data_IF_465399212996
#
_entry.id   IF_465399212996
#
_cell.length_a   1.000
_cell.length_b   1.000
_cell.length_c   1.000
_cell.angle_alpha   90.00
_cell.angle_beta   90.00
_cell.angle_gamma   90.00
#
_symmetry.space_group_name_H-M   'P 1'
#
loop_
_entity.id
_entity.type
_entity.pdbx_description
1 polymer ?
#
# COMPACT_ATOMS: atom_id res chain seq x y z
N UNK A 1 14.88 -12.52 31.91
CA UNK A 1 15.21 -11.96 30.55
C UNK A 1 14.03 -12.08 29.61
N UNK A 2 13.90 -10.72 29.54
CA UNK A 2 12.93 -9.92 28.10
C UNK A 2 14.06 -10.29 27.48
N UNK A 3 13.11 -11.09 25.92
CA UNK A 3 13.83 -11.42 24.62
C UNK A 3 12.85 -10.43 24.57
N UNK A 4 13.56 -8.83 23.90
CA UNK A 4 13.17 -7.98 23.30
C UNK A 4 12.95 -8.44 21.67
N UNK A 5 12.06 -8.93 21.71
CA UNK A 5 11.12 -9.18 20.24
C UNK A 5 11.87 -7.88 19.35
N UNK A 6 13.02 -8.29 18.60
CA UNK A 6 13.67 -7.39 17.96
C UNK A 6 12.29 -7.45 16.61
N UNK A 7 11.35 -6.20 16.59
CA UNK A 7 10.59 -5.66 15.56
C UNK A 7 11.22 -5.82 14.06
N UNK A 8 10.94 -7.50 13.75
CA UNK A 8 10.99 -7.71 12.26
C UNK A 8 10.88 -6.65 11.84
N UNK A 9 11.70 -5.54 10.71
CA UNK A 9 11.98 -4.98 9.73
C UNK A 9 12.06 -5.49 8.50
N UNK A 10 11.48 -5.75 7.37
CA UNK A 10 12.11 -5.88 5.88
C UNK A 10 12.67 -4.62 5.47
N UNK A 11 14.32 -4.51 5.83
CA UNK A 11 14.57 -3.44 4.74
C UNK A 11 14.53 -3.58 3.07
N UNK A 12 13.86 -2.80 2.41
CA UNK A 12 14.00 -2.65 0.92
C UNK A 12 15.57 -2.92 -0.18
N UNK A 13 16.47 -2.47 0.69
CA UNK A 13 17.67 -2.14 0.25
C UNK A 13 18.28 -3.46 0.32
N UNK A 14 18.31 -4.43 1.46
CA UNK A 14 18.77 -5.54 1.35
C UNK A 14 17.96 -6.77 0.02
N UNK A 15 16.91 -6.61 -0.11
CA UNK A 15 16.70 -7.22 -1.34
C UNK A 15 17.01 -7.05 -2.68
N UNK A 16 18.08 -5.99 -2.88
CA UNK A 16 18.55 -5.51 -4.19
C UNK A 16 17.70 -5.03 -5.13
N UNK A 17 16.34 -4.63 -5.09
CA UNK A 17 15.66 -4.55 -6.39
C UNK A 17 15.21 -2.82 -6.64
N UNK A 18 14.61 -2.85 -7.68
CA UNK A 18 13.90 -1.66 -8.50
C UNK A 18 12.83 -1.53 -8.23
N UNK A 19 12.56 -0.61 -7.56
CA UNK A 19 10.99 -0.51 -6.42
C UNK A 19 10.69 0.20 -7.57
N UNK A 20 9.96 -0.42 -8.68
CA UNK A 20 9.40 -0.06 -9.88
C UNK A 20 8.01 -0.56 -10.46
N UNK A 21 7.13 -1.56 -10.03
CA UNK A 21 6.48 -1.90 -11.23
C UNK A 21 5.63 -2.72 -9.96
N UNK A 22 4.29 -2.98 -9.81
CA UNK A 22 3.27 -3.76 -8.99
C UNK A 22 3.95 -4.95 -8.97
N UNK A 23 4.72 -6.01 -9.51
CA UNK A 23 4.46 -7.49 -9.34
C UNK A 23 5.74 -7.25 -8.28
N UNK A 24 6.83 -5.79 -8.54
CA UNK A 24 7.75 -6.06 -7.64
C UNK A 24 7.33 -5.72 -5.75
N UNK A 25 6.46 -4.93 -5.51
CA UNK A 25 5.68 -4.65 -4.39
C UNK A 25 4.62 -6.15 -3.55
N UNK A 26 4.44 -6.76 -4.98
CA UNK A 26 3.52 -7.95 -4.33
C UNK A 26 4.80 -8.87 -4.01
N UNK A 27 5.57 -8.84 -4.87
CA UNK A 27 7.14 -9.96 -4.43
C UNK A 27 7.59 -9.40 -3.01
N UNK A 28 7.87 -8.98 -2.49
CA UNK A 28 8.44 -7.66 -1.02
C UNK A 28 7.17 -7.96 -0.08
N UNK A 29 5.76 -8.00 -0.72
CA UNK A 29 4.60 -8.33 0.77
C UNK A 29 5.20 -9.93 0.78
N UNK A 30 5.15 -10.71 -0.31
CA UNK A 30 4.86 -12.41 0.11
C UNK A 30 6.50 -12.61 0.71
N UNK A 31 7.37 -12.23 0.48
CA UNK A 31 8.44 -12.15 1.28
C UNK A 31 8.50 -11.60 2.87
N UNK A 32 7.99 -10.39 2.92
CA UNK A 32 7.84 -9.66 4.51
C UNK A 32 6.64 -10.83 5.07
N UNK A 33 5.26 -11.54 4.67
CA UNK A 33 4.88 -12.80 4.90
C UNK A 33 5.40 -13.59 5.53
N UNK A 34 6.02 -14.40 4.67
CA UNK A 34 6.66 -15.67 4.98
C UNK A 34 7.80 -15.60 5.46
N UNK A 35 8.46 -14.83 5.99
CA UNK A 35 9.62 -14.87 6.83
C UNK A 35 8.79 -13.52 8.17
N UNK A 36 7.44 -13.38 8.29
CA UNK A 36 7.07 -12.97 9.47
C UNK A 36 7.00 -11.66 9.86
N UNK A 37 7.84 -10.38 8.71
CA UNK A 37 8.27 -9.51 8.99
C UNK A 37 6.78 -8.21 9.58
N UNK A 38 6.98 -7.50 10.47
CA UNK A 38 5.84 -6.73 10.80
C UNK A 38 5.53 -5.07 10.02
N UNK A 39 7.39 -4.61 9.48
CA UNK A 39 7.28 -3.52 8.77
C UNK A 39 8.06 -3.66 8.06
N UNK A 40 8.21 -2.70 6.75
CA UNK A 40 8.91 -2.54 5.35
C UNK A 40 9.61 -1.36 5.75
N UNK A 41 10.79 -1.28 5.91
CA UNK A 41 11.14 -0.27 5.92
C UNK A 41 11.88 0.18 4.46
N UNK A 42 11.76 1.40 4.14
CA UNK A 42 12.37 2.54 3.14
C UNK A 42 13.57 2.98 2.84
N UNK A 43 13.89 2.84 4.54
CA UNK A 43 15.46 3.42 4.83
C UNK A 43 16.41 2.90 3.85
N UNK A 44 17.09 4.54 3.52
CA UNK A 44 18.09 4.64 2.28
C UNK A 44 17.25 4.50 0.48
N UNK A 45 16.32 4.37 0.51
CA UNK A 45 15.27 4.02 -1.03
C UNK A 45 15.22 5.25 -1.37
N UNK A 46 16.20 5.76 -2.56
CA UNK A 46 16.53 6.78 -3.30
C UNK A 46 14.81 7.32 -4.09
N UNK A 47 14.44 6.23 -5.21
CA UNK A 47 13.42 6.47 -5.43
C UNK A 47 12.27 5.72 -5.43
N UNK A 48 10.94 5.56 -6.01
CA UNK A 48 10.32 4.62 -6.01
C UNK A 48 9.16 4.88 -7.29
N UNK A 49 8.60 4.00 -8.28
CA UNK A 49 7.35 4.75 -8.75
C UNK A 49 6.10 4.49 -8.16
N UNK A 50 5.27 5.51 -8.51
CA UNK A 50 3.61 5.39 -8.11
C UNK A 50 3.11 3.95 -8.03
N UNK A 51 3.01 3.23 -9.03
CA UNK A 51 2.61 2.03 -9.08
C UNK A 51 3.25 0.93 -7.97
N UNK A 52 4.36 1.18 -7.76
CA UNK A 52 4.84 0.14 -6.82
C UNK A 52 4.36 0.65 -5.57
N UNK A 53 4.64 2.05 -5.04
CA UNK A 53 4.29 2.48 -3.97
C UNK A 53 2.63 2.22 -3.30
N UNK A 54 1.68 2.66 -4.32
CA UNK A 54 0.52 2.20 -4.53
C UNK A 54 -0.42 0.90 -4.37
N UNK A 55 0.32 -0.21 -4.80
CA UNK A 55 0.09 -1.68 -5.06
C UNK A 55 0.34 -1.93 -3.05
N UNK A 56 2.38 -1.16 -2.91
CA UNK A 56 2.42 -1.74 -1.97
C UNK A 56 2.01 -1.20 -0.83
N UNK A 57 1.17 -0.15 -1.09
CA UNK A 57 0.30 0.31 0.71
C UNK A 57 -1.29 -0.17 0.82
N UNK A 58 -1.48 -0.78 -0.71
CA UNK A 58 -2.90 -1.37 -0.40
C UNK A 58 -2.69 -2.83 0.16
N UNK A 59 -2.06 -3.48 -0.38
CA UNK A 59 -1.40 -4.55 0.34
C UNK A 59 -0.97 -4.86 1.78
N UNK A 60 -0.27 -3.61 2.34
CA UNK A 60 0.51 -3.39 3.73
C UNK A 60 -0.59 -2.97 4.65
N UNK A 61 -2.03 -2.18 3.93
CA UNK A 61 -3.12 -1.91 4.96
C UNK A 61 -3.90 -3.25 5.48
N UNK A 62 -3.83 -4.33 3.83
CA UNK A 62 -4.77 -5.48 4.05
C UNK A 62 -4.06 -6.53 5.23
N UNK A 63 -2.32 -7.04 5.30
CA UNK A 63 -2.03 -7.60 5.28
C UNK A 63 -1.75 -7.09 7.30
N UNK A 64 -1.84 -5.60 7.54
CA UNK A 64 -1.65 -4.92 9.10
C UNK A 64 0.16 -4.93 8.94
N UNK A 65 0.86 -5.14 7.97
CA UNK A 65 2.49 -4.50 7.91
C UNK A 65 2.95 -3.04 7.79
N UNK A 66 3.29 -2.51 8.54
CA UNK A 66 3.62 -0.95 8.88
C UNK A 66 4.92 -0.84 7.63
N UNK A 67 4.71 0.35 7.16
CA UNK A 67 5.19 1.37 6.13
C UNK A 67 6.24 1.81 7.43
N UNK A 68 7.33 2.13 6.94
CA UNK A 68 8.36 2.35 8.22
C UNK A 68 9.40 3.48 7.18
N UNK A 69 10.41 4.27 8.13
CA UNK A 69 11.69 5.20 7.59
C UNK A 69 11.46 5.44 6.24
N UNK A 70 10.10 6.05 5.74
CA UNK A 70 10.42 6.67 4.64
C UNK A 70 10.49 8.01 4.34
N UNK A 71 11.51 8.31 3.25
CA UNK A 71 12.72 9.07 3.14
C UNK A 71 11.49 10.09 2.37
N UNK A 72 12.28 11.62 2.69
CA UNK A 72 11.58 12.66 2.65
C UNK A 72 11.30 13.17 0.53
N UNK A 73 11.75 12.29 0.06
CA UNK A 73 11.56 12.47 -1.51
C UNK A 73 10.45 11.53 -1.54
N UNK A 74 9.87 10.18 -0.68
CA UNK A 74 8.84 9.66 -1.32
C UNK A 74 7.42 9.68 -0.60
N UNK A 75 7.52 10.50 0.87
CA UNK A 75 7.20 10.85 1.79
C UNK A 75 5.86 11.31 0.72
N UNK A 76 5.92 12.29 0.37
CA UNK A 76 4.65 13.40 -0.82
C UNK A 76 3.94 12.42 -1.50
N UNK A 77 4.68 11.81 -2.15
CA UNK A 77 4.07 10.49 -3.13
C UNK A 77 3.05 9.69 -2.46
N UNK A 78 3.42 8.84 -1.02
CA UNK A 78 2.65 8.23 -0.01
C UNK A 78 1.57 9.44 0.36
N UNK A 79 1.78 10.78 0.89
CA UNK A 79 0.64 11.13 1.18
C UNK A 79 -0.69 11.67 0.15
N UNK A 80 0.29 11.18 -1.34
CA UNK A 80 -1.24 11.91 -2.11
C UNK A 80 -1.82 10.23 -2.48
N UNK A 81 -1.34 9.59 -2.46
CA UNK A 81 -2.06 7.55 -2.36
C UNK A 81 -2.63 7.71 -1.09
N UNK A 82 -2.23 7.95 0.19
CA UNK A 82 -3.02 7.48 1.35
C UNK A 82 -4.76 8.99 1.15
N UNK A 83 -4.41 9.70 0.48
CA UNK A 83 -5.38 10.78 0.62
C UNK A 83 -6.50 10.12 -0.83
N UNK A 84 -6.06 9.79 -1.64
CA UNK A 84 -6.79 9.01 -3.12
C UNK A 84 -7.26 7.87 -2.36
N UNK A 85 -7.03 6.97 -1.83
CA UNK A 85 -7.66 5.77 -1.03
C UNK A 85 -8.91 6.34 0.11
N UNK A 86 -8.62 7.07 0.80
CA UNK A 86 -9.19 8.09 1.89
C UNK A 86 -10.34 8.53 0.91
N UNK A 87 -10.12 9.62 0.27
CA UNK A 87 -11.30 10.51 -0.98
C UNK A 87 -12.37 9.69 -1.51
N UNK A 88 -11.57 8.08 -1.70
CA UNK A 88 -12.71 7.03 -2.44
C UNK A 88 -13.72 6.74 -2.01
N UNK A 89 -13.73 6.40 -0.60
CA UNK A 89 -14.84 6.17 0.57
C UNK A 89 -16.24 6.90 0.69
N UNK A 90 -16.24 7.91 0.28
CA UNK A 90 -16.98 9.31 0.51
C UNK A 90 -18.34 9.59 -0.98
N UNK A 91 -18.32 9.01 -2.19
CA UNK A 91 -19.05 9.35 -3.29
C UNK A 91 -19.70 7.86 -4.18
N UNK A 92 -20.10 6.82 -3.15
CA UNK A 92 -21.37 5.98 -4.02
C UNK A 92 -22.73 6.99 -4.32
N UNK A 93 -22.93 7.91 -5.10
CA UNK A 93 -24.34 8.50 -4.91
C UNK A 93 -25.27 7.22 -5.08
N UNK A 94 -26.35 7.22 -4.16
CA UNK A 94 -27.24 5.68 -4.52
C UNK A 94 -28.08 6.81 -5.32
N UNK A 95 -28.13 6.20 -6.95
CA UNK A 95 -28.84 6.64 -8.25
C UNK A 95 -29.98 5.80 -7.72
N UNK A 96 -31.00 6.02 -7.21
CA UNK A 96 -32.47 5.34 -7.70
C UNK A 96 -32.86 5.97 -8.98
N UNK A 97 -32.65 4.71 -9.17
CA UNK A 97 -33.73 4.56 -10.88
C UNK A 97 -35.02 4.13 -10.82
N UNK A 98 -35.81 5.13 -10.84
CA UNK A 98 -37.45 4.83 -11.24
C UNK A 98 -37.73 5.01 -12.50
N UNK A 99 -37.30 3.29 -13.06
CA UNK A 99 -38.43 2.66 -14.68
C UNK A 99 -39.75 2.98 -14.22
N UNK A 100 -40.60 3.82 -15.00
CA UNK A 100 -41.78 3.83 -15.24
C UNK A 100 -42.30 2.68 -15.88
N UNK A 101 -43.34 1.92 -15.95
CA UNK A 101 -43.93 1.12 -16.85
C UNK A 101 -45.15 2.04 -17.63
N UNK A 102 -44.44 2.81 -18.42
CA UNK A 102 -45.77 3.43 -19.51
C UNK A 102 -45.76 2.15 -20.23
N UNK A 103 -46.77 1.52 -20.54
CA UNK A 103 -47.65 0.54 -21.25
C UNK A 103 -48.36 1.31 -22.29
N UNK A 104 -47.90 2.06 -23.89
CA UNK A 104 -48.55 2.25 -24.89
C UNK A 104 -49.96 1.58 -25.02
N UNK A 105 -50.89 2.24 -24.83
CA UNK A 105 -52.11 1.43 -25.34
C UNK A 105 -52.48 0.82 -27.00
#
# INVERSE_FOLDING_TARGET
MLKTMANKQLKLIDLGIVLATRDIARFVMQTAENQKYEAISFQDAVSCSRSFLDELYVISQKNHIRLVDMPDTILPLLDIIERSHKSQKVFAPRIKVRVSDTTFA
#
